data_IF_926025507933
#
_entry.id   IF_926025507933
#
_cell.length_a   1.000
_cell.length_b   1.000
_cell.length_c   1.000
_cell.angle_alpha   90.00
_cell.angle_beta   90.00
_cell.angle_gamma   90.00
#
_symmetry.space_group_name_H-M   'P 1'
#
loop_
_entity.id
_entity.type
_entity.pdbx_description
1 polymer ?
#
# COMPACT_ATOMS: atom_id res chain seq x y z
N UNK A 1 53.78 40.52 -41.53
CA UNK A 1 52.89 39.34 -41.02
C UNK A 1 52.37 40.22 -39.82
N UNK A 2 51.17 40.97 -40.51
CA UNK A 2 50.31 41.86 -39.26
C UNK A 2 49.72 40.60 -38.00
N UNK A 3 50.39 40.33 -36.82
CA UNK A 3 50.24 39.87 -35.61
C UNK A 3 48.90 40.05 -35.07
N UNK A 4 48.20 41.34 -35.14
CA UNK A 4 47.06 41.83 -34.76
C UNK A 4 46.04 41.17 -35.17
N UNK A 5 45.33 40.63 -36.36
CA UNK A 5 44.43 39.81 -36.06
C UNK A 5 44.28 38.69 -35.81
N UNK A 6 45.76 37.85 -35.62
CA UNK A 6 45.77 36.64 -34.87
C UNK A 6 45.29 36.77 -33.52
N UNK A 7 45.91 37.83 -32.91
CA UNK A 7 45.66 38.04 -31.19
C UNK A 7 44.43 38.35 -30.81
N UNK A 8 44.10 39.10 -32.06
CA UNK A 8 42.11 39.15 -31.74
C UNK A 8 41.26 38.39 -31.90
N UNK A 9 41.55 37.05 -32.92
CA UNK A 9 40.81 35.98 -32.68
C UNK A 9 41.26 35.12 -31.46
N UNK A 10 42.91 34.88 -30.72
CA UNK A 10 42.76 34.16 -29.82
C UNK A 10 42.25 34.64 -28.18
N UNK A 11 41.92 36.30 -28.21
CA UNK A 11 41.47 36.63 -27.22
C UNK A 11 40.22 36.67 -27.37
N UNK A 12 39.36 36.28 -28.66
CA UNK A 12 37.80 35.56 -28.66
C UNK A 12 37.76 34.55 -28.41
N UNK A 13 38.23 33.73 -28.57
CA UNK A 13 38.32 32.16 -27.92
C UNK A 13 38.31 31.88 -26.48
N UNK A 14 39.28 32.72 -25.78
CA UNK A 14 39.57 32.34 -24.11
C UNK A 14 38.17 33.37 -23.69
N UNK A 15 37.39 34.25 -24.20
CA UNK A 15 36.23 34.91 -23.81
C UNK A 15 35.15 34.19 -24.24
N UNK A 16 35.36 33.06 -25.00
CA UNK A 16 33.80 32.03 -24.91
C UNK A 16 33.77 31.00 -24.57
N UNK A 17 35.41 30.79 -22.92
CA UNK A 17 35.27 29.35 -22.53
C UNK A 17 35.16 30.13 -20.75
N UNK A 18 34.18 31.06 -21.10
CA UNK A 18 34.12 31.44 -19.46
C UNK A 18 33.05 31.39 -18.40
N UNK A 19 31.91 30.57 -19.18
CA UNK A 19 30.42 30.77 -18.59
C UNK A 19 30.17 29.11 -18.14
N UNK A 20 30.81 27.96 -17.11
CA UNK A 20 30.66 26.78 -16.94
C UNK A 20 30.85 26.80 -15.28
N UNK A 21 30.87 27.87 -14.88
CA UNK A 21 31.84 27.27 -13.46
C UNK A 21 31.39 28.15 -12.19
N UNK A 22 30.40 28.50 -12.26
CA UNK A 22 29.24 28.70 -11.23
C UNK A 22 28.87 27.52 -10.62
N UNK A 23 29.30 27.37 -9.16
CA UNK A 23 28.46 26.54 -8.54
C UNK A 23 27.16 27.33 -8.43
N UNK A 24 26.15 26.89 -9.47
CA UNK A 24 24.68 26.82 -9.52
C UNK A 24 24.75 25.88 -8.14
N UNK A 25 24.91 26.75 -6.77
CA UNK A 25 24.05 26.20 -5.66
C UNK A 25 22.55 25.91 -6.61
N UNK A 26 22.48 24.48 -6.45
CA UNK A 26 21.18 23.77 -6.58
C UNK A 26 19.91 24.86 -5.67
N UNK A 27 19.28 26.05 -5.73
CA UNK A 27 18.87 26.41 -4.78
C UNK A 27 17.71 25.69 -3.71
N UNK A 28 18.40 25.39 -2.40
CA UNK A 28 17.66 24.43 -2.19
C UNK A 28 15.97 24.93 -1.98
N UNK A 29 15.29 24.18 -2.89
CA UNK A 29 14.11 24.04 -3.51
C UNK A 29 13.78 22.98 -1.93
N UNK A 30 13.01 23.75 -1.20
CA UNK A 30 12.25 22.40 -0.36
C UNK A 30 12.12 21.40 -0.75
N UNK A 31 12.79 20.09 -0.86
CA UNK A 31 12.31 19.29 -1.45
C UNK A 31 11.36 18.24 -0.94
N UNK A 32 9.98 18.30 -1.09
CA UNK A 32 9.00 17.39 -0.11
C UNK A 32 9.05 15.58 -0.67
N UNK A 33 9.40 15.41 0.19
CA UNK A 33 9.90 13.79 0.19
C UNK A 33 8.50 13.52 0.77
N UNK A 34 8.57 12.54 -0.56
CA UNK A 34 7.33 11.48 -0.64
C UNK A 34 7.74 10.04 -0.29
N UNK A 35 7.44 9.63 0.98
CA UNK A 35 7.80 8.49 1.04
C UNK A 35 6.92 6.99 0.73
N UNK A 36 7.21 6.26 -0.01
CA UNK A 36 6.40 4.51 -0.18
C UNK A 36 6.68 4.26 1.37
N UNK A 37 5.90 3.19 1.63
CA UNK A 37 5.87 2.54 3.13
C UNK A 37 6.48 1.55 3.13
N UNK A 38 7.78 1.36 3.55
CA UNK A 38 8.51 0.34 3.27
C UNK A 38 9.06 0.06 4.70
N UNK A 39 10.55 -1.09 4.59
CA UNK A 39 11.08 -1.41 5.86
C UNK A 39 12.28 -1.59 5.23
N UNK A 40 13.80 -1.66 5.80
CA UNK A 40 14.99 -1.94 5.58
C UNK A 40 15.43 -2.98 6.34
N UNK A 41 15.36 -4.26 5.99
CA UNK A 41 16.08 -5.42 7.15
C UNK A 41 17.14 -6.31 6.48
N UNK A 42 18.70 -6.53 6.73
CA UNK A 42 19.20 -7.60 6.15
C UNK A 42 19.33 -7.28 4.99
N UNK A 43 19.74 -6.40 4.30
CA UNK A 43 19.81 -6.07 2.94
C UNK A 43 18.96 -6.02 2.19
N UNK A 44 17.59 -6.12 2.63
CA UNK A 44 16.33 -6.16 1.43
C UNK A 44 15.44 -5.23 1.72
N UNK A 45 14.39 -4.85 0.39
CA UNK A 45 13.80 -3.69 1.27
C UNK A 45 12.30 -4.32 0.78
N UNK A 46 11.08 -4.36 2.26
CA UNK A 46 9.89 -5.15 2.12
C UNK A 46 9.14 -3.70 2.00
N UNK A 47 8.24 -3.94 0.71
CA UNK A 47 6.67 -2.81 1.02
C UNK A 47 5.95 -3.25 1.55
N UNK A 48 5.24 -2.35 1.94
CA UNK A 48 3.79 -2.36 2.54
C UNK A 48 2.43 -3.43 1.83
N UNK A 49 2.06 -4.35 1.96
CA UNK A 49 1.03 -4.56 1.44
C UNK A 49 -0.02 -4.71 1.95
N UNK A 50 -1.24 -4.13 1.20
CA UNK A 50 -2.36 -3.23 1.29
C UNK A 50 -3.64 -4.22 0.85
N UNK A 51 -3.06 -4.85 0.52
CA UNK A 51 -4.30 -5.90 -0.34
C UNK A 51 -4.58 -6.78 0.00
N UNK A 52 -3.89 -7.48 1.45
CA UNK A 52 -3.81 -8.68 2.09
C UNK A 52 -3.83 -8.60 3.77
N UNK A 53 -4.20 -9.37 4.26
CA UNK A 53 -4.24 -8.91 5.91
C UNK A 53 -3.52 -10.98 6.16
N UNK A 54 -3.00 -10.91 7.73
CA UNK A 54 -2.91 -11.82 8.25
C UNK A 54 -4.35 -13.26 8.15
N UNK A 55 -3.81 -13.88 8.23
CA UNK A 55 -5.43 -15.01 7.99
C UNK A 55 -5.61 -15.42 9.85
N UNK A 56 -4.26 -15.66 10.24
CA UNK A 56 -4.37 -16.04 11.60
C UNK A 56 -2.82 -15.38 12.74
N UNK A 57 -3.11 -14.61 13.53
CA UNK A 57 -2.28 -13.85 14.29
C UNK A 57 -1.10 -14.98 14.61
N UNK A 58 -1.40 -16.49 14.93
CA UNK A 58 -0.25 -17.33 15.41
C UNK A 58 0.57 -17.74 14.16
N UNK A 59 0.41 -17.34 13.26
CA UNK A 59 1.18 -17.13 11.80
C UNK A 59 2.40 -16.13 12.34
N UNK A 60 2.56 -15.25 13.23
CA UNK A 60 3.61 -14.73 13.29
C UNK A 60 4.81 -15.70 14.29
N UNK A 61 5.80 -15.89 13.26
CA UNK A 61 7.00 -16.64 13.82
C UNK A 61 7.90 -15.89 14.84
N UNK A 62 9.39 -16.30 14.52
CA UNK A 62 9.90 -15.78 14.88
C UNK A 62 10.68 -14.16 14.48
N UNK A 63 11.13 -13.63 15.58
CA UNK A 63 11.75 -11.82 15.46
C UNK A 63 12.40 -12.22 14.60
N UNK A 64 12.73 -11.38 13.69
CA UNK A 64 13.41 -10.67 12.37
C UNK A 64 14.28 -9.90 12.34
N UNK A 65 13.72 -8.73 13.40
CA UNK A 65 14.26 -7.30 13.68
C UNK A 65 13.51 -6.35 14.65
N UNK A 66 14.30 -5.16 14.14
CA UNK A 66 13.56 -3.80 14.60
C UNK A 66 13.84 -2.78 13.94
N UNK A 67 12.79 -1.76 13.99
CA UNK A 67 13.43 -0.46 13.24
C UNK A 67 14.36 0.26 14.38
N UNK A 68 14.94 0.85 13.65
CA UNK A 68 16.14 1.70 14.17
C UNK A 68 15.66 3.29 13.98
N UNK A 69 15.38 3.46 12.73
CA UNK A 69 14.90 4.91 12.44
C UNK A 69 13.93 5.07 11.36
N UNK A 70 13.25 6.16 11.62
CA UNK A 70 11.72 6.22 10.60
C UNK A 70 12.43 7.63 10.39
N UNK A 71 12.36 7.38 9.06
CA UNK A 71 12.88 8.57 7.72
C UNK A 71 11.63 9.47 7.61
N UNK A 72 10.58 9.07 7.34
CA UNK A 72 9.06 10.28 7.47
C UNK A 72 9.24 11.65 8.34
N UNK A 73 10.41 11.19 9.43
CA UNK A 73 9.81 12.21 10.78
C UNK A 73 11.04 13.17 10.74
N UNK A 74 12.56 12.61 9.77
CA UNK A 74 13.50 13.62 10.22
C UNK A 74 14.09 13.89 9.05
N UNK A 75 13.82 12.59 7.75
CA UNK A 75 14.86 12.75 6.37
C UNK A 75 14.28 14.17 6.05
N UNK A 76 15.12 15.41 5.28
CA UNK A 76 15.15 16.14 4.33
C UNK A 76 15.57 16.46 3.12
N UNK A 77 16.73 15.34 3.68
CA UNK A 77 17.72 15.52 2.34
C UNK A 77 17.23 14.22 1.17
N UNK A 78 16.82 15.02 -0.01
CA UNK A 78 16.80 14.02 -1.02
C UNK A 78 17.79 12.74 -1.78
N UNK A 79 18.51 13.00 -1.07
CA UNK A 79 19.92 12.72 -1.30
C UNK A 79 20.20 11.15 -0.51
N UNK A 80 19.23 11.00 0.74
CA UNK A 80 19.21 10.40 1.74
C UNK A 80 19.43 8.64 1.53
N UNK A 81 20.71 8.21 1.68
CA UNK A 81 20.48 6.36 1.48
C UNK A 81 20.03 5.91 2.07
N UNK A 82 18.74 5.29 1.90
CA UNK A 82 18.00 4.28 3.40
C UNK A 82 18.81 3.04 3.38
N UNK A 83 19.01 2.19 4.60
CA UNK A 83 19.84 1.44 5.29
C UNK A 83 19.03 0.63 5.72
N UNK A 84 19.72 -0.57 6.78
CA UNK A 84 18.95 -1.71 7.45
C UNK A 84 18.68 -1.06 8.50
N UNK A 85 17.35 -1.13 9.08
CA UNK A 85 16.73 -0.55 10.12
C UNK A 85 15.93 0.77 9.80
N UNK A 86 15.99 1.55 8.80
CA UNK A 86 15.03 2.37 8.55
C UNK A 86 13.84 1.54 8.03
N UNK A 87 12.61 2.57 8.57
CA UNK A 87 11.12 2.49 8.19
C UNK A 87 10.90 4.42 7.74
N UNK A 88 10.11 3.80 6.76
CA UNK A 88 9.06 5.01 6.48
C UNK A 88 8.58 5.65 7.31
N UNK A 89 7.41 4.86 7.45
CA UNK A 89 6.25 5.25 8.91
C UNK A 89 6.29 4.22 10.29
N UNK A 90 6.93 3.64 10.33
CA UNK A 90 7.04 2.60 11.52
C UNK A 90 8.25 3.05 12.45
N UNK A 91 7.31 3.62 13.75
CA UNK A 91 7.94 4.34 14.74
C UNK A 91 9.52 3.00 15.07
N UNK A 92 10.13 3.89 15.72
CA UNK A 92 11.80 3.71 16.23
C UNK A 92 11.29 2.25 17.99
N UNK A 93 12.25 0.90 17.11
CA UNK A 93 11.83 -0.11 18.26
C UNK A 93 10.37 -0.96 17.88
N UNK A 94 10.26 -0.54 16.99
CA UNK A 94 8.90 -1.56 15.99
C UNK A 94 9.69 -2.80 15.59
N UNK A 95 9.08 -3.66 16.46
CA UNK A 95 9.57 -5.45 16.45
C UNK A 95 9.00 -5.76 14.79
N UNK A 96 9.73 -6.00 13.96
CA UNK A 96 9.69 -7.19 12.79
C UNK A 96 10.05 -8.49 12.71
N UNK A 97 8.59 -9.22 12.84
CA UNK A 97 8.31 -10.69 12.65
C UNK A 97 8.63 -11.41 11.54
N UNK A 98 8.96 -12.86 11.86
CA UNK A 98 8.82 -13.34 10.34
C UNK A 98 7.50 -14.34 10.34
N UNK A 99 6.53 -14.43 9.16
CA UNK A 99 5.77 -15.17 8.89
C UNK A 99 5.33 -16.76 8.56
N UNK A 100 4.61 -17.56 9.11
CA UNK A 100 4.86 -18.97 9.11
C UNK A 100 4.15 -18.98 7.53
N UNK A 101 5.12 -20.17 6.94
CA UNK A 101 4.57 -20.71 5.61
C UNK A 101 5.35 -19.97 4.42
N UNK A 102 6.19 -18.92 4.85
CA UNK A 102 6.78 -17.60 3.48
C UNK A 102 8.19 -17.82 3.80
N UNK A 103 8.94 -17.96 3.38
CA UNK A 103 10.61 -18.10 3.10
C UNK A 103 11.09 -16.74 4.04
N UNK A 104 12.21 -16.30 4.74
CA UNK A 104 12.79 -16.12 5.85
C UNK A 104 12.95 -14.36 4.62
N UNK A 105 12.86 -14.11 3.67
CA UNK A 105 13.06 -12.65 2.83
C UNK A 105 11.86 -12.43 2.41
N UNK A 106 11.03 -13.20 2.62
CA UNK A 106 9.62 -12.79 1.53
C UNK A 106 8.46 -12.09 2.33
N UNK A 107 8.28 -12.12 3.44
CA UNK A 107 7.08 -11.60 4.29
C UNK A 107 7.68 -11.33 5.62
N UNK A 108 7.20 -10.21 6.43
CA UNK A 108 7.28 -9.37 7.62
C UNK A 108 6.26 -9.38 7.70
N UNK A 109 5.81 -9.21 9.15
CA UNK A 109 4.63 -8.62 10.13
C UNK A 109 5.25 -7.71 11.02
N UNK A 110 4.90 -6.52 11.02
CA UNK A 110 5.04 -5.53 11.82
C UNK A 110 3.44 -5.34 12.81
N UNK A 111 3.22 -5.41 14.16
CA UNK A 111 2.48 -5.00 15.08
C UNK A 111 1.30 -3.53 14.50
N UNK A 112 0.29 -3.49 14.29
CA UNK A 112 -0.28 -2.60 14.41
C UNK A 112 -2.41 -2.76 14.72
N UNK A 113 -2.20 -2.36 16.18
CA UNK A 113 -3.36 -2.74 16.48
C UNK A 113 -4.89 -2.35 15.37
N UNK A 114 -4.62 -1.09 14.61
CA UNK A 114 -5.42 -0.98 13.47
C UNK A 114 -5.50 -1.97 12.05
N UNK A 115 -5.04 -3.42 12.51
CA UNK A 115 -4.58 -3.86 11.04
C UNK A 115 -6.04 -5.27 11.71
N UNK A 116 -6.70 -5.38 10.34
CA UNK A 116 -7.18 -7.11 10.60
C UNK A 116 -6.00 -8.23 11.29
N UNK A 117 -6.39 -8.74 12.44
CA UNK A 117 -5.39 -9.63 12.92
C UNK A 117 -4.14 -9.44 13.99
N UNK A 118 -4.27 -7.69 13.92
CA UNK A 118 -2.92 -7.04 14.73
C UNK A 118 -1.80 -7.17 14.37
N UNK A 119 -2.10 -7.15 12.56
CA UNK A 119 -0.28 -6.60 11.56
C UNK A 119 -0.50 -6.15 10.89
N UNK A 120 0.18 -5.14 10.36
CA UNK A 120 0.53 -4.91 8.98
C UNK A 120 1.80 -5.50 8.10
N UNK A 121 1.85 -5.68 6.72
CA UNK A 121 2.54 -6.81 6.46
C UNK A 121 3.49 -6.27 5.33
N UNK A 122 4.66 -6.78 5.33
CA UNK A 122 5.51 -5.93 4.58
C UNK A 122 6.52 -7.16 3.76
N UNK A 123 6.54 -7.10 2.10
CA UNK A 123 6.60 -8.04 1.07
C UNK A 123 8.05 -7.39 0.38
N UNK A 124 8.70 -8.35 0.49
CA UNK A 124 10.00 -7.98 -0.87
C UNK A 124 8.85 -7.84 -1.90
N UNK A 125 9.58 -7.63 -3.31
CA UNK A 125 9.05 -7.69 -4.73
C UNK A 125 9.07 -8.86 -5.19
N UNK A 126 7.99 -9.35 -5.76
CA UNK A 126 7.13 -10.01 -6.00
C UNK A 126 6.79 -11.20 -4.80
N UNK A 127 6.98 -11.21 -3.92
CA UNK A 127 6.82 -12.47 -3.02
C UNK A 127 5.25 -12.77 -2.53
N UNK A 128 4.45 -11.47 -2.44
CA UNK A 128 3.16 -11.71 -2.28
C UNK A 128 2.33 -11.33 -3.68
N UNK A 129 1.62 -12.05 -4.53
CA UNK A 129 0.52 -12.03 -5.17
C UNK A 129 -0.46 -10.77 -4.82
N UNK A 130 -0.93 -10.00 -5.99
CA UNK A 130 -1.63 -8.46 -5.84
C UNK A 130 -3.14 -9.31 -5.71
N UNK A 131 -4.18 -8.85 -4.92
CA UNK A 131 -5.16 -9.03 -4.92
C UNK A 131 -6.41 -9.10 -5.91
N UNK A 132 -5.85 -7.71 -6.66
CA UNK A 132 -6.53 -7.03 -8.13
C UNK A 132 -6.64 -8.37 -8.82
N UNK A 133 -5.22 -9.62 -8.66
CA UNK A 133 -5.08 -10.03 -9.85
C UNK A 133 -5.57 -11.37 -10.25
N UNK A 134 -6.03 -11.38 -8.56
CA UNK A 134 -6.73 -12.75 -8.42
C UNK A 134 -8.54 -12.66 -7.98
N UNK A 135 -9.09 -11.58 -7.91
CA UNK A 135 -10.47 -11.46 -7.34
C UNK A 135 -11.54 -12.35 -8.45
N UNK A 136 -11.25 -12.21 -9.62
CA UNK A 136 -11.98 -12.80 -10.49
C UNK A 136 -12.34 -14.90 -10.60
N UNK A 137 -10.85 -15.14 -9.98
CA UNK A 137 -10.15 -16.23 -9.80
C UNK A 137 -10.97 -16.80 -8.42
N UNK A 138 -11.51 -15.91 -7.36
CA UNK A 138 -11.54 -16.24 -6.08
C UNK A 138 -13.37 -16.63 -6.14
N UNK A 139 -13.39 -18.30 -6.22
CA UNK A 139 -14.53 -18.93 -5.84
C UNK A 139 -15.20 -18.60 -4.73
N UNK A 140 -16.73 -19.13 -4.78
CA UNK A 140 -17.52 -18.70 -2.98
C UNK A 140 -16.98 -20.26 -2.43
N UNK A 141 -16.79 -21.21 -2.86
CA UNK A 141 -16.24 -22.18 -1.98
C UNK A 141 -14.57 -22.39 -1.78
N UNK A 142 -14.03 -21.66 -2.15
CA UNK A 142 -12.55 -21.25 -1.86
C UNK A 142 -12.25 -20.26 0.05
N UNK A 143 -13.50 -19.36 -0.30
CA UNK A 143 -13.59 -18.65 1.01
C UNK A 143 -14.84 -19.08 1.96
N UNK A 144 -13.80 -19.24 3.11
CA UNK A 144 -14.06 -19.74 4.64
C UNK A 144 -15.25 -18.99 5.39
N UNK A 145 -14.71 -17.59 5.39
CA UNK A 145 -15.42 -16.42 5.81
C UNK A 145 -15.35 -15.03 5.36
N UNK A 146 -15.87 -14.18 5.76
CA UNK A 146 -16.04 -12.93 5.15
C UNK A 146 -16.07 -12.05 6.40
N UNK A 147 -15.03 -11.14 6.79
CA UNK A 147 -15.09 -10.53 7.90
C UNK A 147 -15.27 -8.66 7.54
N UNK A 148 -16.42 -7.99 8.22
CA UNK A 148 -16.90 -6.45 7.65
C UNK A 148 -16.47 -5.72 8.83
N UNK A 149 -15.23 -4.34 8.42
CA UNK A 149 -14.85 -3.68 9.50
C UNK A 149 -14.89 -2.15 8.64
N UNK A 150 -15.38 -1.67 10.41
CA UNK A 150 -16.24 0.16 9.69
C UNK A 150 -14.52 0.50 9.50
N UNK A 151 -14.51 1.98 9.13
CA UNK A 151 -14.13 2.82 8.57
C UNK A 151 -12.19 2.48 9.34
N UNK A 152 -11.38 2.41 8.36
CA UNK A 152 -9.74 2.20 8.88
C UNK A 152 -9.60 0.92 9.55
N UNK A 153 -10.34 -0.17 9.22
CA UNK A 153 -9.72 -1.35 9.85
C UNK A 153 -10.11 -1.45 11.23
N UNK A 154 -11.14 -0.28 11.77
CA UNK A 154 -11.47 -0.60 13.50
C UNK A 154 -11.72 -1.85 13.74
N UNK A 155 -11.13 -2.45 14.62
CA UNK A 155 -10.88 -3.91 14.96
C UNK A 155 -11.51 -4.20 16.55
N UNK A 156 -12.90 -4.82 16.68
CA UNK A 156 -12.94 -5.89 15.79
C UNK A 156 -14.25 -5.71 14.75
N UNK A 157 -14.17 -6.79 13.76
CA UNK A 157 -15.37 -6.91 12.50
C UNK A 157 -16.36 -6.14 13.31
N UNK A 158 -17.17 -5.37 12.73
CA UNK A 158 -18.89 -5.48 13.17
C UNK A 158 -19.59 -6.23 12.74
N UNK A 159 -19.02 -7.15 11.40
CA UNK A 159 -19.80 -8.28 11.27
C UNK A 159 -19.04 -9.13 10.76
N UNK A 160 -19.35 -10.53 11.20
CA UNK A 160 -18.60 -11.69 10.29
C UNK A 160 -19.77 -13.04 9.50
N UNK A 161 -19.23 -13.10 8.12
CA UNK A 161 -20.11 -13.79 7.30
C UNK A 161 -19.78 -15.38 7.46
N UNK A 162 -20.39 -15.83 7.46
CA UNK A 162 -20.32 -17.52 7.80
C UNK A 162 -21.22 -17.86 6.86
N UNK A 163 -20.86 -19.40 6.22
CA UNK A 163 -21.93 -20.47 5.37
C UNK A 163 -23.12 -19.60 4.43
N UNK A 164 -24.28 -19.84 4.26
CA UNK A 164 -25.02 -19.18 3.35
C UNK A 164 -24.85 -17.84 3.57
N UNK A 165 -24.92 -17.23 4.71
CA UNK A 165 -24.64 -15.56 4.41
C UNK A 165 -23.15 -15.16 3.37
N UNK A 166 -21.91 -15.58 3.75
CA UNK A 166 -21.21 -15.17 2.79
C UNK A 166 -21.33 -15.77 1.53
N UNK A 167 -21.89 -16.99 0.92
CA UNK A 167 -21.95 -17.10 -0.08
C UNK A 167 -22.87 -16.49 -0.96
N UNK A 168 -24.19 -15.93 -0.28
CA UNK A 168 -24.87 -14.76 -0.51
C UNK A 168 -24.72 -13.15 -1.00
N UNK A 169 -23.39 -12.89 0.08
CA UNK A 169 -22.87 -11.54 -0.17
C UNK A 169 -21.38 -12.01 -1.50
N UNK A 170 -20.51 -12.63 -1.28
CA UNK A 170 -19.84 -12.74 -2.52
C UNK A 170 -20.36 -13.21 -3.44
N UNK A 171 -21.57 -13.59 -3.93
CA UNK A 171 -22.45 -13.85 -4.97
C UNK A 171 -22.84 -12.05 -5.58
N UNK A 172 -23.25 -11.49 -4.70
CA UNK A 172 -23.42 -10.18 -4.74
C UNK A 172 -22.29 -9.27 -5.61
N UNK A 173 -21.24 -9.69 -4.54
CA UNK A 173 -19.80 -9.03 -4.99
C UNK A 173 -19.74 -9.36 -6.44
N UNK A 174 -19.79 -10.65 -6.63
CA UNK A 174 -19.17 -11.46 -8.13
C UNK A 174 -20.17 -10.96 -9.43
N UNK A 175 -21.30 -10.69 -9.04
CA UNK A 175 -22.25 -10.19 -9.58
C UNK A 175 -22.21 -8.99 -10.69
N UNK A 176 -21.52 -7.59 -9.58
CA UNK A 176 -21.32 -6.35 -10.10
C UNK A 176 -20.93 -6.49 -11.40
N UNK A 177 -21.28 -5.26 -12.27
CA UNK A 177 -21.08 -4.99 -13.15
C UNK A 177 -19.74 -4.27 -13.68
N UNK A 178 -18.53 -4.29 -14.13
CA UNK A 178 -17.38 -3.56 -14.38
C UNK A 178 -17.63 -2.35 -15.04
N UNK A 179 -17.65 -0.86 -14.67
CA UNK A 179 -17.85 0.24 -14.94
C UNK A 179 -16.11 1.41 -14.96
N UNK A 180 -15.65 1.00 -15.21
CA UNK A 180 -13.93 1.64 -15.35
C UNK A 180 -13.75 3.07 -15.44
N UNK A 181 -14.91 3.54 -16.16
CA UNK A 181 -15.26 5.19 -16.22
C UNK A 181 -16.28 5.46 -14.85
N UNK A 182 -16.36 5.16 -14.01
CA UNK A 182 -17.36 5.49 -12.72
C UNK A 182 -17.05 6.02 -12.09
N UNK A 183 -17.79 7.52 -11.37
CA UNK A 183 -17.30 8.33 -10.66
C UNK A 183 -18.47 8.78 -9.52
N UNK A 184 -17.42 8.53 -8.39
CA UNK A 184 -18.72 8.53 -7.06
C UNK A 184 -19.60 9.72 -6.76
N UNK A 185 -20.88 9.72 -6.47
CA UNK A 185 -21.84 10.62 -6.38
C UNK A 185 -21.13 10.94 -4.81
N UNK A 186 -20.35 12.67 -4.76
CA UNK A 186 -20.51 12.72 -3.93
C UNK A 186 -20.80 14.48 -3.25
N UNK A 187 -22.03 14.49 -4.14
CA UNK A 187 -22.86 15.97 -3.53
C UNK A 187 -23.38 15.78 -2.35
N UNK A 188 -23.85 14.39 -1.23
CA UNK A 188 -24.05 14.68 0.01
C UNK A 188 -22.54 14.44 0.80
N UNK A 189 -22.06 14.42 0.19
CA UNK A 189 -20.42 13.64 1.26
C UNK A 189 -19.52 13.01 0.50
N UNK A 190 -18.52 12.12 1.36
CA UNK A 190 -17.51 11.31 0.75
C UNK A 190 -18.26 10.21 1.08
N UNK A 191 -17.52 9.37 -0.03
CA UNK A 191 -18.12 7.98 0.13
C UNK A 191 -17.78 6.76 1.27
N UNK A 192 -19.26 6.27 2.23
CA UNK A 192 -18.80 5.46 3.25
C UNK A 192 -18.20 4.53 3.02
N UNK A 193 -16.98 4.01 3.46
CA UNK A 193 -16.03 2.56 3.61
C UNK A 193 -16.69 1.39 4.61
N UNK A 194 -16.47 0.71 3.97
CA UNK A 194 -16.73 -0.83 4.45
C UNK A 194 -15.07 -1.46 4.21
N UNK A 195 -14.04 -2.21 5.12
CA UNK A 195 -13.39 -2.80 4.65
C UNK A 195 -13.73 -4.20 4.67
N UNK A 196 -13.54 -4.97 3.50
CA UNK A 196 -13.47 -6.38 3.97
C UNK A 196 -12.37 -7.52 3.72
N UNK A 197 -12.86 -8.11 4.28
CA UNK A 197 -11.34 -9.86 4.45
C UNK A 197 -12.30 -10.69 4.11
N UNK A 198 -11.33 -11.77 2.80
CA UNK A 198 -12.25 -12.51 2.81
C UNK A 198 -10.84 -13.64 2.79
N UNK A 199 -11.14 -14.49 4.01
CA UNK A 199 -10.30 -15.85 4.35
C UNK A 199 -10.71 -16.86 3.60
N UNK A 200 -9.66 -17.38 3.29
CA UNK A 200 -9.74 -18.71 2.09
C UNK A 200 -8.90 -20.09 2.59
N UNK A 201 -8.55 -20.09 3.64
CA UNK A 201 -7.71 -20.98 4.17
C UNK A 201 -6.42 -21.36 3.86
N UNK A 202 -5.64 -20.23 3.23
CA UNK A 202 -4.53 -19.94 3.19
C UNK A 202 -3.89 -18.94 4.18
N UNK A 203 -2.58 -18.55 4.42
CA UNK A 203 -1.98 -17.93 5.21
C UNK A 203 -2.38 -16.70 5.00
N UNK A 204 -2.74 -16.21 4.40
CA UNK A 204 -2.67 -14.23 3.82
C UNK A 204 -4.37 -14.67 3.58
N UNK A 205 -5.04 -13.52 3.75
CA UNK A 205 -6.43 -13.31 3.30
C UNK A 205 -6.28 -12.20 2.55
N UNK A 206 -7.80 -11.82 1.64
CA UNK A 206 -7.80 -10.68 0.61
C UNK A 206 -8.38 -9.60 1.32
N UNK A 207 -8.16 -8.49 1.06
CA UNK A 207 -8.72 -7.47 1.76
C UNK A 207 -9.23 -6.42 0.70
N UNK A 208 -10.12 -5.67 0.48
CA UNK A 208 -11.10 -4.82 -0.28
C UNK A 208 -11.94 -3.91 0.64
N UNK A 209 -11.72 -2.98 -0.16
CA UNK A 209 -12.59 -1.91 0.48
C UNK A 209 -13.81 -1.75 -0.74
N UNK A 210 -15.00 -1.70 0.21
CA UNK A 210 -16.31 -1.27 -0.45
C UNK A 210 -16.52 0.51 0.27
N UNK A 211 -16.80 0.78 -1.02
CA UNK A 211 -17.72 2.43 -1.02
C UNK A 211 -19.53 2.06 -1.28
N UNK A 212 -19.80 3.11 -0.62
CA UNK A 212 -21.34 3.59 -0.52
C UNK A 212 -21.09 5.49 -0.76
N UNK A 213 -21.50 5.37 -2.03
CA UNK A 213 -21.83 6.59 -1.89
C UNK A 213 -23.43 7.32 -2.30
N UNK A 214 -24.29 6.36 -1.82
CA UNK A 214 -25.70 6.67 -1.67
C UNK A 214 -26.54 6.23 -2.55
N UNK A 215 -25.73 6.15 -4.38
CA UNK A 215 -26.19 6.23 -5.25
C UNK A 215 -25.98 4.31 -5.65
N UNK A 216 -24.94 3.71 -5.47
CA UNK A 216 -24.12 3.00 -5.39
C UNK A 216 -23.19 2.19 -4.70
N UNK A 217 -23.51 0.94 -4.49
CA UNK A 217 -22.13 0.28 -3.77
C UNK A 217 -21.45 -0.29 -4.94
N UNK A 218 -19.77 -0.08 -4.45
CA UNK A 218 -18.76 -0.42 -5.13
C UNK A 218 -17.46 -0.40 -4.68
N UNK A 219 -16.55 -1.29 -4.96
CA UNK A 219 -15.21 -1.39 -4.72
C UNK A 219 -14.15 -1.89 -5.81
N UNK A 220 -13.10 -2.31 -6.23
CA UNK A 220 -12.22 -1.73 -7.11
C UNK A 220 -11.52 -3.69 -6.99
N UNK A 221 -12.02 -4.58 -7.28
CA UNK A 221 -11.05 -5.63 -7.65
C UNK A 221 -9.42 -5.17 -8.97
N UNK A 222 -10.36 -4.91 -9.56
CA UNK A 222 -9.02 -4.34 -11.24
C UNK A 222 -9.71 -2.93 -11.41
N UNK A 223 -11.15 -3.41 -12.10
CA UNK A 223 -11.74 -2.04 -12.50
C UNK A 223 -12.82 -1.66 -11.46
N UNK A 224 -13.38 -0.56 -11.42
CA UNK A 224 -14.32 -0.12 -10.48
C UNK A 224 -15.47 -0.92 -10.77
N UNK A 225 -16.10 -1.77 -9.76
CA UNK A 225 -16.85 -2.80 -10.12
C UNK A 225 -18.34 -2.51 -9.17
N UNK A 226 -19.52 -1.90 -9.67
CA UNK A 226 -20.92 -1.56 -9.11
C UNK A 226 -21.50 -2.96 -8.82
N UNK A 227 -21.84 -2.89 -7.57
CA UNK A 227 -22.44 -4.10 -6.66
C UNK A 227 -24.16 -4.03 -6.67
N UNK A 228 -24.82 -4.84 -6.57
CA UNK A 228 -26.06 -4.95 -6.56
C UNK A 228 -26.62 -4.29 -4.99
N UNK A 229 -27.24 -2.98 -5.06
CA UNK A 229 -28.06 -2.32 -3.67
C UNK A 229 -28.53 -3.41 -2.60
N UNK A 230 -28.93 -5.01 -2.47
CA UNK A 230 -29.11 -5.64 -1.78
C UNK A 230 -27.58 -5.83 -0.75
N UNK A 231 -26.57 -5.40 -1.28
CA UNK A 231 -25.66 -5.72 -0.39
C UNK A 231 -25.06 -4.57 0.66
N UNK A 232 -26.30 -3.24 0.47
CA UNK A 232 -26.55 -2.68 1.77
C UNK A 232 -26.86 -3.41 3.15
N UNK A 233 -27.88 -4.34 3.05
CA UNK A 233 -27.96 -5.02 4.04
C UNK A 233 -27.32 -5.39 5.07
N UNK A 234 -26.03 -5.86 4.54
CA UNK A 234 -25.02 -6.12 5.41
C UNK A 234 -23.82 -5.01 5.45
N UNK A 235 -24.04 -3.91 5.31
CA UNK A 235 -23.20 -3.15 5.56
C UNK A 235 -23.82 -2.30 6.74
N UNK A 236 -24.69 -2.17 7.32
CA UNK A 236 -25.42 -1.50 8.68
C UNK A 236 -24.57 -2.54 9.38
N UNK A 237 -23.67 -0.88 10.51
CA UNK A 237 -23.29 -1.06 11.61
C UNK A 237 -24.70 -0.99 12.63
N UNK A 238 -24.19 -2.11 13.73
CA UNK A 238 -25.42 -1.65 14.79
C UNK A 238 -25.20 -0.31 15.88
#
# INVERSE_FOLDING_TARGET
>A
MNRLPVLLLLSLVFLLSGCSFLPVRPTQGQAIIDWVDFVKLNGHTYTSVWNRALADPKLVGEEAGHVNFKVADVVTDPYYRTQDGDAAFLGIGTKLYRVEGFSKEELLAAPDPNQPQGYRLYATEGAVQRASSIFDDLTANRISRIELYADYWRTPPFRTLVQAEKDAFFRLLASGLDSPGYSPFTQSGDPAYTQMVLYTGEPLAYTFSLADDGRHVFFHPQETRLVDNAIRAYLQQP
#
